data_IF_185397542251
#
_entry.id   IF_185397542251
#
_cell.length_a   1.000
_cell.length_b   1.000
_cell.length_c   1.000
_cell.angle_alpha   90.00
_cell.angle_beta   90.00
_cell.angle_gamma   90.00
#
_symmetry.space_group_name_H-M   'P 1'
#
loop_
_entity.id
_entity.type
_entity.pdbx_description
1 polymer ?
#
# COMPACT_ATOMS: atom_id res chain seq x y z
N UNK A 1 6.59 14.95 -1.27
CA UNK A 1 6.19 13.79 -2.66
C UNK A 1 4.87 13.03 -1.89
N UNK A 2 4.10 13.78 -1.52
CA UNK A 2 2.78 13.34 -1.07
C UNK A 2 1.87 12.79 -2.46
N UNK A 3 2.10 13.06 -3.42
CA UNK A 3 1.15 12.75 -4.02
C UNK A 3 1.57 11.19 -4.83
N UNK A 4 2.91 11.13 -5.07
CA UNK A 4 3.37 9.64 -5.33
C UNK A 4 3.00 8.80 -3.76
N UNK A 5 3.12 8.86 -2.61
CA UNK A 5 2.56 8.38 -1.81
C UNK A 5 1.61 7.87 -1.87
N UNK A 6 0.25 8.64 -1.66
CA UNK A 6 -0.90 8.27 -1.87
C UNK A 6 -1.57 7.79 -3.22
N UNK A 7 -0.67 8.31 -4.41
CA UNK A 7 -1.64 7.41 -5.31
C UNK A 7 -0.99 5.97 -5.35
N UNK A 8 0.22 5.92 -5.16
CA UNK A 8 0.75 4.56 -5.46
C UNK A 8 0.49 3.87 -4.42
N UNK A 9 0.04 4.52 -3.20
CA UNK A 9 -0.52 3.48 -1.89
C UNK A 9 -2.06 3.38 -2.13
N UNK A 10 -3.03 4.15 -2.87
CA UNK A 10 -4.50 3.63 -3.25
C UNK A 10 -4.42 2.84 -4.45
N UNK A 11 -3.67 3.25 -5.39
CA UNK A 11 -3.39 1.43 -6.26
C UNK A 11 -3.15 0.58 -5.48
N UNK A 12 -1.93 0.47 -4.94
CA UNK A 12 -1.84 -0.81 -4.20
C UNK A 12 -2.31 -1.06 -3.30
N UNK A 13 -3.27 -0.88 -2.62
CA UNK A 13 -4.68 -0.79 -1.94
C UNK A 13 -5.53 -2.07 -2.97
N UNK A 14 -5.44 -2.19 -4.14
CA UNK A 14 -6.25 -2.95 -4.68
C UNK A 14 -5.44 -4.07 -6.04
N UNK A 15 -3.99 -3.64 -6.26
CA UNK A 15 -3.13 -4.46 -7.59
C UNK A 15 -1.88 -5.35 -6.74
N UNK A 16 -1.70 -4.97 -5.64
CA UNK A 16 0.14 -5.45 -5.26
C UNK A 16 0.70 -4.83 -5.28
N UNK A 17 1.39 -4.80 -3.78
CA UNK A 17 2.78 -3.55 -3.84
C UNK A 17 4.06 -3.96 -5.11
N UNK A 18 4.24 -4.75 -5.17
CA UNK A 18 4.87 -5.24 -6.11
C UNK A 18 4.78 -4.70 -7.77
N UNK A 19 3.88 -5.16 -8.40
CA UNK A 19 3.50 -4.61 -9.68
C UNK A 19 3.26 -3.01 -9.57
N UNK A 20 2.79 -2.31 -8.50
CA UNK A 20 2.45 -0.81 -7.95
C UNK A 20 3.80 0.17 -8.27
N UNK A 21 4.34 -0.62 -6.88
CA UNK A 21 5.68 -0.04 -7.36
C UNK A 21 6.47 0.04 -8.60
N UNK A 22 6.52 -1.21 -9.05
CA UNK A 22 7.33 -0.79 -10.33
C UNK A 22 6.80 -0.19 -11.58
N UNK A 23 5.46 -0.15 -11.79
CA UNK A 23 4.75 1.19 -12.19
C UNK A 23 4.90 2.84 -12.12
N UNK A 24 5.46 2.67 -10.36
CA UNK A 24 5.65 4.36 -10.10
C UNK A 24 6.97 4.69 -10.20
N UNK A 25 7.89 3.66 -9.88
CA UNK A 25 9.25 3.52 -10.35
C UNK A 25 9.38 3.92 -11.84
N UNK A 26 8.54 3.26 -13.14
CA UNK A 26 8.77 3.31 -14.54
C UNK A 26 8.25 5.00 -14.69
N UNK A 27 7.13 5.36 -13.82
CA UNK A 27 6.31 7.01 -14.02
C UNK A 27 7.10 7.94 -13.73
N UNK A 28 7.66 7.33 -12.64
CA UNK A 28 9.29 8.18 -12.19
C UNK A 28 10.42 8.46 -12.89
N UNK A 29 10.35 7.53 -13.84
CA UNK A 29 11.77 7.81 -14.69
C UNK A 29 12.62 6.65 -15.11
N UNK A 30 12.22 5.60 -14.71
CA UNK A 30 12.36 4.19 -14.63
C UNK A 30 14.06 3.85 -14.06
N UNK A 31 15.11 5.13 -13.57
CA UNK A 31 15.89 4.82 -13.53
C UNK A 31 16.74 4.96 -11.89
N UNK A 32 16.85 3.50 -12.35
CA UNK A 32 17.50 3.32 -10.67
C UNK A 32 18.64 4.34 -9.79
N UNK A 33 19.47 4.55 -10.92
CA UNK A 33 20.85 5.89 -10.17
C UNK A 33 20.00 6.75 -10.19
N UNK A 34 18.97 7.64 -10.45
CA UNK A 34 18.44 8.97 -10.54
C UNK A 34 17.19 9.20 -9.02
N UNK A 35 16.45 8.18 -9.24
CA UNK A 35 15.68 7.56 -8.23
C UNK A 35 16.34 7.40 -6.73
N UNK A 36 17.59 6.58 -6.52
CA UNK A 36 18.27 6.23 -5.63
C UNK A 36 18.85 7.69 -5.04
N UNK A 37 19.71 8.43 -6.02
CA UNK A 37 20.40 9.80 -5.98
C UNK A 37 20.01 10.63 -5.66
N UNK A 38 19.35 11.38 -6.67
CA UNK A 38 18.30 12.24 -7.04
C UNK A 38 17.00 12.64 -6.39
N UNK A 39 16.63 11.94 -6.47
CA UNK A 39 14.84 11.94 -6.20
C UNK A 39 14.80 10.79 -5.63
N UNK A 40 15.41 10.83 -4.18
CA UNK A 40 15.32 9.37 -3.59
C UNK A 40 14.22 9.45 -2.35
N UNK A 41 13.75 11.00 -1.95
CA UNK A 41 12.29 11.69 -1.47
C UNK A 41 10.99 10.83 -2.05
N UNK A 42 11.59 10.70 -3.51
CA UNK A 42 10.45 10.34 -4.47
C UNK A 42 10.73 8.79 -4.48
N UNK A 43 11.07 8.14 -4.46
CA UNK A 43 11.46 6.45 -4.34
C UNK A 43 11.39 5.81 -3.08
N UNK A 44 11.32 7.15 -2.22
CA UNK A 44 10.85 6.51 -0.29
C UNK A 44 9.36 6.73 -0.56
N UNK A 45 8.63 7.63 -1.09
CA UNK A 45 7.49 7.63 -1.04
C UNK A 45 6.32 6.71 -2.35
N UNK A 46 7.47 6.58 -3.11
CA UNK A 46 6.52 5.37 -4.27
C UNK A 46 7.07 4.15 -3.29
N UNK A 47 7.97 3.63 -2.54
CA UNK A 47 8.24 2.29 -2.13
C UNK A 47 7.19 2.37 -0.89
N UNK A 48 7.33 3.38 0.04
CA UNK A 48 6.64 3.09 1.26
C UNK A 48 5.45 3.17 0.77
N UNK A 49 4.59 3.72 0.17
CA UNK A 49 2.92 4.04 -0.44
C UNK A 49 2.53 2.40 -0.84
N UNK A 50 3.42 2.05 -1.75
CA UNK A 50 3.20 0.57 -2.59
C UNK A 50 2.91 -0.58 -1.24
N UNK A 51 4.16 -0.05 -0.45
CA UNK A 51 4.14 -1.25 1.19
C UNK A 51 3.05 -0.96 1.92
N UNK A 52 2.65 -0.04 2.40
CA UNK A 52 1.64 0.42 3.33
C UNK A 52 0.47 0.22 3.15
N UNK A 53 0.30 0.54 1.99
CA UNK A 53 -1.70 0.75 1.55
C UNK A 53 -2.00 -0.68 1.01
N UNK A 54 -0.62 -1.83 1.35
CA UNK A 54 -1.01 -3.31 1.02
C UNK A 54 -2.28 -3.71 1.67
N UNK A 55 -2.40 -3.48 3.09
CA UNK A 55 -3.16 -3.75 4.18
C UNK A 55 -4.79 -3.63 3.95
N UNK A 56 -4.81 -2.07 3.28
CA UNK A 56 -6.49 -1.79 3.56
C UNK A 56 -7.42 -2.15 2.89
N UNK A 57 -6.62 -3.44 1.81
CA UNK A 57 -7.84 -4.50 1.66
C UNK A 57 -7.41 -5.77 1.55
N UNK A 58 -8.57 -6.98 1.70
CA UNK A 58 -7.68 -8.39 1.57
C UNK A 58 -7.19 -8.21 -0.09
N UNK A 59 -7.43 -8.02 -1.20
CA UNK A 59 -6.89 -8.33 -2.02
C UNK A 59 -5.32 -7.17 -2.77
N UNK A 60 -5.47 -6.16 -1.49
CA UNK A 60 -4.04 -5.26 -1.88
C UNK A 60 -2.59 -6.08 -1.28
N UNK A 61 -2.93 -7.46 -1.34
CA UNK A 61 -1.78 -8.45 -1.09
C UNK A 61 -2.11 -9.50 -0.74
N UNK A 62 -1.50 -10.64 -1.83
CA UNK A 62 -1.90 -11.88 -1.63
C UNK A 62 -2.03 -12.94 -0.31
N UNK A 63 -0.90 -12.20 0.35
CA UNK A 63 -0.85 -13.04 2.32
C UNK A 63 -1.90 -12.77 2.86
N UNK A 64 -3.04 -11.29 2.79
CA UNK A 64 -4.09 -11.03 3.50
C UNK A 64 -5.46 -12.04 2.84
N UNK A 65 -5.42 -12.16 1.40
CA UNK A 65 -6.45 -12.81 1.25
C UNK A 65 -6.27 -14.14 1.71
N UNK A 66 -4.81 -15.01 1.36
CA UNK A 66 -4.65 -16.29 2.37
C UNK A 66 -4.73 -16.34 3.64
N UNK A 67 -4.62 -15.73 4.47
CA UNK A 67 -4.79 -15.59 6.00
C UNK A 67 -6.24 -15.71 6.02
N UNK A 68 -7.14 -14.88 5.52
CA UNK A 68 -8.78 -15.01 5.38
C UNK A 68 -9.17 -16.00 5.12
N UNK A 69 -8.66 -16.33 4.14
CA UNK A 69 -9.21 -18.10 3.39
C UNK A 69 -8.48 -18.89 4.61
N UNK A 70 -7.36 -19.08 5.17
CA UNK A 70 -6.89 -19.96 6.34
C UNK A 70 -7.89 -20.02 7.52
N UNK A 71 -8.13 -18.73 8.12
CA UNK A 71 -8.93 -18.88 9.46
C UNK A 71 -10.54 -19.31 8.78
N UNK A 72 -11.28 -18.71 7.97
CA UNK A 72 -12.08 -19.47 7.40
C UNK A 72 -12.36 -20.34 7.89
N UNK A 73 -11.84 -21.87 7.19
CA UNK A 73 -11.37 -22.93 6.91
C UNK A 73 -10.83 -23.43 8.48
N UNK A 74 -10.87 -22.82 8.87
CA UNK A 74 -10.24 -23.06 10.69
C UNK A 74 -11.73 -22.52 11.78
N UNK A 75 -12.79 -22.49 11.02
CA UNK A 75 -14.15 -22.01 11.73
C UNK A 75 -14.23 -20.49 12.49
N UNK A 76 -13.05 -19.84 11.99
CA UNK A 76 -12.89 -18.55 12.24
C UNK A 76 -13.61 -17.44 11.13
N UNK A 77 -14.98 -16.65 12.18
CA UNK A 77 -15.24 -15.86 11.20
C UNK A 77 -14.59 -14.06 10.97
N UNK A 78 -14.64 -14.97 9.61
CA UNK A 78 -13.90 -13.55 8.80
C UNK A 78 -14.87 -12.29 8.65
N UNK A 79 -14.49 -10.57 8.59
CA UNK A 79 -15.20 -9.85 8.23
C UNK A 79 -15.49 -9.78 6.89
N UNK A 80 -16.45 -9.34 6.17
CA UNK A 80 -16.56 -9.36 4.88
C UNK A 80 -15.83 -8.60 3.92
N UNK A 81 -15.74 -8.40 2.89
CA UNK A 81 -14.33 -7.41 2.27
C UNK A 81 -15.03 -6.03 2.74
N UNK A 82 -16.17 -5.43 2.79
CA UNK A 82 -16.51 -4.33 3.42
C UNK A 82 -16.25 -3.85 4.37
N UNK A 83 -16.57 -4.70 5.02
CA UNK A 83 -16.77 -4.53 6.49
C UNK A 83 -14.90 -4.29 7.15
N UNK A 84 -14.11 -5.55 6.48
CA UNK A 84 -12.63 -5.08 6.68
C UNK A 84 -12.34 -3.57 6.02
N UNK A 85 -12.59 -3.35 4.97
CA UNK A 85 -12.01 -2.07 4.92
C UNK A 85 -12.55 -1.00 5.30
N UNK A 86 -13.75 -1.16 5.94
CA UNK A 86 -14.11 -0.31 6.80
C UNK A 86 -13.25 0.32 8.08
N UNK A 87 -13.34 -0.89 9.00
CA UNK A 87 -12.15 -1.46 10.03
C UNK A 87 -10.56 -0.98 9.35
N UNK A 88 -10.06 -1.20 8.56
CA UNK A 88 -8.84 -1.09 7.99
C UNK A 88 -8.74 0.65 7.67
N UNK A 89 -9.46 1.03 7.17
CA UNK A 89 -9.04 2.09 6.45
C UNK A 89 -9.60 3.01 7.94
N UNK A 90 -10.41 3.01 8.84
CA UNK A 90 -10.52 4.25 10.02
C UNK A 90 -9.30 4.09 11.20
N UNK A 91 -8.19 2.68 10.55
CA UNK A 91 -7.23 2.96 11.70
C UNK A 91 -6.09 3.27 11.03
N UNK A 92 -5.74 2.79 9.65
CA UNK A 92 -4.48 3.22 8.95
C UNK A 92 -4.97 4.15 8.51
N UNK A 93 -5.85 5.25 7.34
CA UNK A 93 -5.79 6.40 7.00
C UNK A 93 -5.11 7.55 7.66
N UNK A 94 -5.50 7.57 9.30
CA UNK A 94 -5.13 8.28 10.40
C UNK A 94 -3.91 8.51 10.25
N UNK A 95 -3.36 7.10 10.48
CA UNK A 95 -1.81 6.97 10.85
C UNK A 95 -0.97 7.14 9.17
N UNK A 96 -1.69 7.27 8.68
CA UNK A 96 -0.81 7.57 6.97
C UNK A 96 -0.72 9.10 6.55
N UNK A 97 -2.11 9.64 7.39
CA UNK A 97 -2.18 11.09 7.71
C UNK A 97 -0.87 11.98 8.32
N UNK A 98 -0.82 11.08 9.56
CA UNK A 98 0.18 11.47 10.46
C UNK A 98 1.66 11.13 9.35
N UNK A 99 1.84 10.13 8.98
CA UNK A 99 3.07 9.61 8.02
C UNK A 99 3.36 10.41 7.21
N UNK A 100 2.65 11.22 6.50
CA UNK A 100 2.44 12.18 5.04
C UNK A 100 3.14 13.71 6.27
N UNK A 101 2.47 14.14 7.17
CA UNK A 101 2.85 15.05 7.65
C UNK A 101 4.13 15.24 8.64
N UNK A 102 4.83 14.03 9.20
CA UNK A 102 5.85 13.56 9.78
C UNK A 102 6.76 13.20 9.13
N UNK A 103 6.88 12.68 7.61
CA UNK A 103 8.01 12.13 6.87
C UNK A 103 7.77 12.02 5.43
N UNK A 104 7.21 12.52 4.73
CA UNK A 104 6.18 12.84 3.36
C UNK A 104 6.54 13.90 2.66
#
# INVERSE_FOLDING_TARGET
NEMFFWITGLLSAFLDNAPTYLVFFNAAGGSADVLMNQMTQTLVAISSGAVFFGALTYIGNAPNFMVKSIAEQSGVKMPTFGAYMLWSFGILVPIYLLVTFLFI
#
